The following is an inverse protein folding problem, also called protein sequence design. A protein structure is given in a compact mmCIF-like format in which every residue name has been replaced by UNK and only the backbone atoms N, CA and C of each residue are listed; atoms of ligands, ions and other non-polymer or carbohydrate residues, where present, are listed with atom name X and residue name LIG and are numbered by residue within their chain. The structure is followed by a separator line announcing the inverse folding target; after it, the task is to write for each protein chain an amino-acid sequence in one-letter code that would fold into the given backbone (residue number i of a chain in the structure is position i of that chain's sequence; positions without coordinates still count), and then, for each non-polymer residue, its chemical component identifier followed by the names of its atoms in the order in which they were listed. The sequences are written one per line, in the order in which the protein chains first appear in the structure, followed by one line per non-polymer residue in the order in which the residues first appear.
data_IF_531214646983
#
_entry.id   IF_531214646983
#
_cell.length_a   1.000
_cell.length_b   1.000
_cell.length_c   1.000
_cell.angle_alpha   90.00
_cell.angle_beta   90.00
_cell.angle_gamma   90.00
#
_symmetry.space_group_name_H-M   'P 1'
#
loop_
_entity.id
_entity.type
_entity.pdbx_description
1 polymer ?
#
# COMPACT_ATOMS: atom_id res chain seq x y z
N UNK A 1 5.65 12.57 -10.59
CA UNK A 1 5.63 11.12 -9.56
C UNK A 1 4.71 10.56 -9.94
N UNK A 2 4.54 9.04 -9.72
CA UNK A 2 3.25 8.43 -9.55
C UNK A 2 3.76 7.34 -8.28
N UNK A 3 2.85 6.61 -7.90
CA UNK A 3 2.68 5.97 -6.85
C UNK A 3 1.81 4.76 -7.12
N UNK A 4 2.79 3.20 -6.93
CA UNK A 4 2.18 2.19 -6.45
C UNK A 4 2.86 1.12 -5.80
N UNK A 5 1.91 -0.46 -5.81
CA UNK A 5 2.43 -1.03 -4.93
C UNK A 5 3.18 -1.30 -5.62
N UNK A 6 4.03 -2.07 -4.97
CA UNK A 6 5.36 -3.14 -5.47
C UNK A 6 5.02 -4.31 -5.96
N UNK A 7 5.50 -4.66 -7.30
CA UNK A 7 5.11 -5.97 -7.66
C UNK A 7 5.56 -6.98 -6.87
N UNK A 8 6.09 -7.11 -5.57
CA UNK A 8 6.56 -7.87 -4.39
C UNK A 8 4.68 -8.38 -3.18
N UNK A 9 3.82 -6.95 -3.55
CA UNK A 9 2.75 -7.33 -2.68
C UNK A 9 2.23 -8.06 -3.51
N UNK A 10 1.33 -9.02 -2.27
CA UNK A 10 0.29 -10.22 -2.70
C UNK A 10 -1.04 -9.31 -3.54
N UNK A 11 -1.69 -9.95 -4.61
CA UNK A 11 -2.75 -9.51 -5.14
C UNK A 11 -3.47 -9.00 -3.97
N UNK A 12 -4.12 -10.79 -2.86
CA UNK A 12 -5.17 -10.17 -1.39
C UNK A 12 -4.74 -8.93 -0.66
N UNK A 13 -3.92 -8.18 -0.42
CA UNK A 13 -3.42 -7.06 -0.20
C UNK A 13 -3.94 -5.71 -1.56
N UNK A 14 -3.83 -5.95 -2.44
CA UNK A 14 -3.87 -4.79 -3.75
C UNK A 14 -5.88 -4.92 -3.73
N UNK A 15 -6.74 -6.54 -3.21
CA UNK A 15 -7.94 -6.28 -2.95
C UNK A 15 -8.23 -5.80 -1.80
N UNK A 16 -7.84 -5.25 -0.05
CA UNK A 16 -7.86 -4.83 0.68
C UNK A 16 -7.29 -3.36 0.86
N UNK A 17 -6.87 -2.95 0.21
CA UNK A 17 -5.96 -1.42 -0.03
C UNK A 17 -6.29 -1.38 -1.47
N UNK A 18 -5.74 0.08 -1.39
CA UNK A 18 -5.53 0.93 -3.00
C UNK A 18 -4.55 2.25 -2.53
N UNK A 19 -4.37 2.44 -3.60
CA UNK A 19 -3.58 3.59 -3.42
C UNK A 19 -3.23 4.57 -4.84
N UNK A 20 -3.55 5.54 -4.44
CA UNK A 20 -4.22 7.11 -5.32
C UNK A 20 -2.13 7.08 -6.28
N UNK A 21 -2.56 7.17 -7.46
CA UNK A 21 -1.60 6.86 -8.15
C UNK A 21 -0.89 8.53 -8.74
N UNK A 22 -1.56 9.38 -8.34
CA UNK A 22 -0.99 11.13 -8.26
C UNK A 22 -0.91 11.66 -6.98
N UNK A 23 -1.30 11.20 -5.37
CA UNK A 23 -1.45 12.20 -4.51
C UNK A 23 -0.44 11.16 -3.42
N UNK A 24 -0.43 9.87 -3.75
CA UNK A 24 0.09 8.49 -2.76
C UNK A 24 -0.96 8.29 -1.52
N UNK A 25 -2.10 9.04 -1.77
CA UNK A 25 -2.90 8.18 -0.52
C UNK A 25 -3.22 6.75 -0.50
N UNK A 26 -3.21 6.21 0.56
CA UNK A 26 -4.07 4.85 1.03
C UNK A 26 -5.29 4.88 1.45
N UNK A 27 -5.96 4.17 0.73
CA UNK A 27 -7.05 3.52 1.63
C UNK A 27 -7.80 2.57 1.33
N UNK A 28 -8.24 2.22 2.29
CA UNK A 28 -8.73 0.51 2.36
C UNK A 28 -10.44 0.73 1.81
N UNK A 29 -10.33 -0.89 1.05
CA UNK A 29 -11.15 -0.76 -0.45
C UNK A 29 -12.21 -2.29 0.40
N UNK A 30 -11.08 -3.39 1.22
CA UNK A 30 -11.85 -3.90 1.87
C UNK A 30 -12.08 -4.07 3.49
N UNK A 31 -12.49 -5.16 3.76
CA UNK A 31 -13.20 -5.64 4.82
C UNK A 31 -11.39 -5.86 5.88
N UNK A 32 -11.36 -5.32 7.01
CA UNK A 32 -10.14 -5.50 7.88
C UNK A 32 -10.22 -6.23 9.01
N UNK A 33 -10.12 -7.31 9.36
CA UNK A 33 -10.81 -8.18 10.91
C UNK A 33 -9.06 -8.20 11.44
N UNK A 34 -9.48 -7.66 12.76
CA UNK A 34 -7.81 -7.59 13.43
C UNK A 34 -7.63 -9.03 13.86
N UNK A 35 -8.37 -9.60 14.49
CA UNK A 35 -8.47 -11.15 14.52
C UNK A 35 -7.78 -11.83 13.57
N UNK A 36 -8.22 -11.62 12.43
CA UNK A 36 -6.84 -12.45 11.06
C UNK A 36 -5.85 -12.08 10.89
N UNK A 37 -5.29 -10.58 10.74
CA UNK A 37 -4.16 -9.99 10.22
C UNK A 37 -4.51 -8.85 10.96
N UNK A 38 -3.34 -8.36 11.85
CA UNK A 38 -3.17 -7.75 13.05
C UNK A 38 -1.97 -6.34 12.53
N UNK A 39 -1.47 -6.79 11.45
CA UNK A 39 -0.44 -5.79 10.40
C UNK A 39 0.07 -5.58 8.97
N UNK A 40 0.11 -5.23 7.77
CA UNK A 40 0.72 -4.94 7.27
C UNK A 40 1.83 -4.28 6.28
N UNK A 41 3.36 -4.83 6.04
CA UNK A 41 3.90 -3.84 5.22
C UNK A 41 3.55 -4.15 3.69
N UNK A 42 3.41 -2.89 3.23
CA UNK A 42 3.63 -2.27 1.60
C UNK A 42 4.51 -1.46 1.68
N UNK A 43 4.91 -2.24 0.74
CA UNK A 43 5.75 -1.37 -0.13
C UNK A 43 5.14 -0.79 -1.42
N UNK A 44 5.90 0.28 -1.54
CA UNK A 44 5.66 1.37 -2.19
C UNK A 44 6.74 1.83 -3.70
N UNK A 45 6.53 1.70 -4.68
CA UNK A 45 7.15 2.01 -5.65
C UNK A 45 6.45 3.45 -6.24
N UNK A 46 7.89 4.51 -6.39
CA UNK A 46 8.11 5.82 -7.08
C UNK A 46 8.25 6.10 -8.36
N UNK A 47 7.68 6.22 -9.41
CA UNK A 47 8.53 6.46 -10.76
C UNK A 47 7.62 7.67 -11.21
N UNK A 48 8.98 8.57 -11.63
CA UNK A 48 9.29 9.86 -11.88
C UNK A 48 8.58 10.21 -13.31
N UNK A 49 8.42 11.24 -14.00
CA UNK A 49 8.25 11.03 -15.39
C UNK A 49 9.52 11.45 -16.24
N UNK A 50 10.62 10.85 -16.34
CA UNK A 50 11.98 10.89 -16.58
C UNK A 50 11.50 10.06 -17.89
N UNK A 51 12.98 10.18 -18.84
CA UNK A 51 12.94 8.98 -19.78
C UNK A 51 14.58 8.95 -19.92
N UNK A 52 14.89 7.82 -19.66
CA UNK A 52 13.97 6.82 -18.65
C UNK A 52 13.59 7.19 -17.17
N UNK A 53 12.45 6.51 -16.95
CA UNK A 53 12.03 6.64 -15.45
C UNK A 53 13.23 6.62 -14.76
N UNK A 54 13.43 7.52 -13.40
CA UNK A 54 14.02 6.65 -11.73
C UNK A 54 12.69 6.26 -11.22
N UNK A 55 13.29 5.34 -10.45
CA UNK A 55 12.40 4.72 -9.37
C UNK A 55 12.90 4.95 -7.82
N UNK A 56 12.24 5.25 -6.82
CA UNK A 56 12.10 4.90 -5.49
C UNK A 56 11.17 4.15 -4.97
N UNK A 57 11.65 4.13 -3.46
CA UNK A 57 10.82 2.52 -2.76
C UNK A 57 11.04 3.22 -1.39
N UNK A 58 9.20 2.86 -0.83
CA UNK A 58 9.18 3.27 0.39
C UNK A 58 8.25 1.98 1.11
N UNK A 59 8.90 1.99 2.78
CA UNK A 59 7.63 0.90 3.31
C UNK A 59 6.86 1.56 4.39
N UNK A 60 5.69 1.06 4.24
CA UNK A 60 4.79 1.64 5.21
C UNK A 60 4.29 0.39 5.93
N UNK A 61 4.22 0.58 7.14
CA UNK A 61 3.33 -0.49 8.27
C UNK A 61 2.15 0.12 8.46
N UNK A 62 1.48 -0.71 8.03
CA UNK A 62 -0.49 -0.69 8.55
C UNK A 62 -0.17 -1.05 9.87
N UNK A 63 -0.36 -0.83 11.55
CA UNK A 63 -0.95 -1.48 12.38
C UNK A 63 -2.91 -1.90 12.01
N UNK A 64 -3.65 -2.69 12.06
CA UNK A 64 -5.12 -3.07 11.96
C UNK A 64 -5.25 -2.33 14.00
N UNK A 65 -6.55 -1.42 14.20
CA UNK A 65 -6.73 -1.48 15.82
C UNK A 65 -7.35 -2.01 16.09
N UNK A 66 -7.53 -2.73 17.24
CA UNK A 66 -8.37 -3.38 17.90
C UNK A 66 -9.80 -2.65 18.33
N UNK A 67 -10.84 -2.55 17.92
CA UNK A 67 -12.16 -2.01 18.24
C UNK A 67 -12.59 -2.34 19.33
N UNK A 68 -11.97 -3.39 20.26
CA UNK A 68 -12.65 -4.23 21.07
C UNK A 68 -11.75 -4.15 22.52
N UNK A 69 -11.94 -3.17 23.00
CA UNK A 69 -11.28 -3.37 24.32
C UNK A 69 -12.28 -3.30 25.59
#
# INVERSE_FOLDING_TARGET
IYYFFSDTISSKVQDLFRIDKNSGEIRTEGELDFEDIQSYDLEIEVRDKGTPPLSGHCSVVLEVLDLND
#
